data_IF_929590659124
#
_entry.id   IF_929590659124
#
_cell.length_a   1.000
_cell.length_b   1.000
_cell.length_c   1.000
_cell.angle_alpha   90.00
_cell.angle_beta   90.00
_cell.angle_gamma   90.00
#
_symmetry.space_group_name_H-M   'P 1'
#
loop_
_entity.id
_entity.type
_entity.pdbx_description
1 polymer ?
#
# COMPACT_ATOMS: atom_id res chain seq x y z
N UNK A 1 -6.70 -17.19 9.46
CA UNK A 1 -7.84 -18.26 9.19
C UNK A 1 -7.84 -19.26 10.26
N UNK A 2 -7.05 -19.23 11.01
CA UNK A 2 -7.81 -20.23 12.54
C UNK A 2 -8.77 -20.37 13.03
N UNK A 3 -9.69 -19.09 13.01
CA UNK A 3 -11.08 -19.04 13.19
C UNK A 3 -12.16 -19.64 11.87
N UNK A 4 -11.72 -19.96 11.15
CA UNK A 4 -12.38 -20.40 10.14
C UNK A 4 -11.96 -20.79 8.73
N UNK A 5 -11.48 -22.05 9.34
CA UNK A 5 -10.54 -22.80 8.66
C UNK A 5 -10.72 -23.59 7.19
N UNK A 6 -10.80 -23.22 6.13
CA UNK A 6 -10.94 -24.15 4.88
C UNK A 6 -12.28 -23.22 4.31
N UNK A 7 -12.67 -22.09 5.08
CA UNK A 7 -13.68 -21.12 4.32
C UNK A 7 -13.51 -20.80 3.55
N UNK A 8 -12.63 -19.85 3.49
CA UNK A 8 -11.96 -19.15 2.16
C UNK A 8 -10.37 -19.70 1.51
N UNK A 9 -9.88 -19.34 0.82
CA UNK A 9 -8.65 -19.28 0.08
C UNK A 9 -7.09 -18.74 1.09
N UNK A 10 -6.71 -19.17 1.41
CA UNK A 10 -5.17 -18.09 1.88
C UNK A 10 -4.67 -17.82 1.11
N UNK A 11 -4.55 -16.10 1.02
CA UNK A 11 -3.77 -15.31 0.02
C UNK A 11 -2.75 -14.49 1.04
N UNK A 12 -1.11 -13.70 0.26
CA UNK A 12 -1.46 -13.08 0.72
C UNK A 12 -0.84 -12.45 -0.57
N UNK A 13 -0.27 -11.14 -0.57
CA UNK A 13 0.23 -10.28 -2.28
C UNK A 13 0.82 -9.26 -1.32
N UNK A 14 1.84 -8.72 -2.05
CA UNK A 14 2.71 -7.47 -1.67
C UNK A 14 2.45 -5.72 -1.66
N UNK A 15 0.59 -5.98 -2.70
CA UNK A 15 0.32 -4.68 -3.07
C UNK A 15 1.53 -3.79 -3.20
N UNK A 16 2.46 -4.38 -4.32
CA UNK A 16 3.91 -3.34 -4.58
C UNK A 16 3.29 -2.03 -5.58
N UNK A 17 3.30 -1.09 -5.06
CA UNK A 17 3.54 -0.11 -5.68
C UNK A 17 5.09 0.46 -6.24
N UNK A 18 6.08 -0.68 -5.75
CA UNK A 18 7.44 -0.45 -5.98
C UNK A 18 8.17 -1.22 -6.01
N UNK A 19 9.46 -1.51 -6.96
CA UNK A 19 10.67 -2.39 -6.75
C UNK A 19 10.90 -2.78 -5.38
N UNK A 20 10.81 -2.29 -4.40
CA UNK A 20 11.47 -1.95 -3.09
C UNK A 20 10.17 -2.39 -2.51
N UNK A 21 9.01 -2.70 -2.46
CA UNK A 21 7.92 -3.47 -1.44
C UNK A 21 7.90 -4.80 -2.72
N UNK A 22 8.29 -5.52 -3.52
CA UNK A 22 7.70 -5.86 -4.18
C UNK A 22 8.25 -7.40 -3.73
N UNK A 23 8.03 -8.84 -3.79
CA UNK A 23 8.47 -10.06 -3.20
C UNK A 23 8.25 -9.88 -1.69
N UNK A 24 8.03 -8.92 -1.04
CA UNK A 24 8.07 -9.16 0.47
C UNK A 24 6.59 -10.50 1.48
N UNK A 25 5.50 -10.69 0.53
CA UNK A 25 5.43 -11.50 0.82
C UNK A 25 4.22 -11.64 -0.74
N UNK A 26 3.95 -13.36 -0.79
CA UNK A 26 3.23 -13.69 -1.90
C UNK A 26 2.38 -15.10 -1.42
N UNK A 27 1.61 -15.90 -2.11
CA UNK A 27 1.39 -16.78 -2.38
C UNK A 27 1.68 -17.97 -3.14
N UNK A 28 1.51 -19.04 -2.39
CA UNK A 28 2.52 -20.21 -2.69
C UNK A 28 1.15 -21.41 -3.40
N UNK A 29 1.03 -22.13 -4.21
CA UNK A 29 0.20 -23.15 -4.34
C UNK A 29 1.01 -24.36 -5.50
N UNK A 30 -0.10 -25.18 -5.29
CA UNK A 30 1.01 -26.34 -6.14
C UNK A 30 0.43 -26.11 -7.52
N UNK A 31 1.55 -26.06 -8.85
CA UNK A 31 1.34 -25.94 -9.89
C UNK A 31 2.20 -24.58 -10.65
N UNK A 32 2.61 -24.43 -11.97
CA UNK A 32 3.08 -23.42 -12.54
C UNK A 32 2.64 -22.12 -13.48
N UNK A 33 1.19 -22.92 -13.81
CA UNK A 33 0.05 -21.48 -14.34
C UNK A 33 -1.15 -21.16 -13.66
N UNK A 34 -1.81 -20.09 -14.42
CA UNK A 34 -2.77 -19.54 -14.02
C UNK A 34 -3.82 -20.20 -13.74
N UNK A 35 -4.15 -21.10 -14.35
CA UNK A 35 -5.31 -21.93 -14.25
C UNK A 35 -5.45 -23.05 -13.43
N UNK A 36 -4.21 -23.36 -13.01
CA UNK A 36 -3.55 -24.54 -11.70
C UNK A 36 -3.87 -23.17 -10.35
N UNK A 37 -3.18 -22.07 -10.45
CA UNK A 37 -3.60 -21.43 -9.53
C UNK A 37 -4.93 -20.92 -9.16
N UNK A 38 -5.85 -20.99 -10.29
CA UNK A 38 -7.61 -20.86 -9.85
C UNK A 38 -7.87 -21.84 -9.14
N UNK A 39 -7.15 -23.17 -10.23
CA UNK A 39 -8.28 -24.10 -9.24
C UNK A 39 -7.35 -24.56 -8.25
N UNK A 40 -6.25 -23.57 -7.55
CA UNK A 40 -5.75 -23.99 -5.89
C UNK A 40 -6.27 -22.94 -5.44
N UNK A 41 -6.80 -21.77 -5.83
CA UNK A 41 -8.00 -20.97 -4.66
C UNK A 41 -8.91 -21.49 -4.80
N UNK A 42 -9.99 -22.27 -5.67
CA UNK A 42 -11.27 -22.86 -5.60
C UNK A 42 -11.37 -24.02 -4.72
N UNK A 43 -9.98 -24.86 -4.78
CA UNK A 43 -9.65 -25.77 -3.49
C UNK A 43 -9.09 -25.40 -2.38
N UNK A 44 -8.88 -24.23 -2.32
CA UNK A 44 -7.94 -23.56 -0.95
C UNK A 44 -7.26 -24.50 -0.66
N UNK A 45 -6.21 -24.99 -1.79
CA UNK A 45 -4.36 -25.39 -1.69
C UNK A 45 -3.57 -24.36 -1.67
N UNK A 46 -3.81 -23.21 -1.24
CA UNK A 46 -3.11 -21.85 -1.47
C UNK A 46 -2.37 -21.76 -0.31
N UNK A 47 -1.27 -21.22 -0.28
CA UNK A 47 -0.76 -20.98 0.84
C UNK A 47 0.05 -19.61 1.02
N UNK A 48 -0.19 -18.55 2.19
CA UNK A 48 0.03 -17.01 1.97
C UNK A 48 1.62 -17.21 2.39
N UNK A 49 2.78 -16.64 2.16
CA UNK A 49 4.38 -16.96 2.87
C UNK A 49 4.73 -15.10 3.06
N UNK A 50 6.10 -14.77 2.85
CA UNK A 50 6.55 -14.17 3.23
C UNK A 50 6.47 -13.18 4.45
N UNK A 51 6.72 -11.74 4.79
CA UNK A 51 6.76 -10.76 5.97
C UNK A 51 6.04 -9.75 5.49
N UNK A 52 5.62 -9.15 6.36
CA UNK A 52 5.00 -7.33 5.99
C UNK A 52 6.63 -6.86 5.41
N UNK A 53 5.98 -5.72 4.38
CA UNK A 53 7.42 -4.90 3.85
C UNK A 53 7.62 -4.01 4.67
N UNK A 54 8.99 -3.59 4.80
CA UNK A 54 9.47 -2.08 5.79
C UNK A 54 8.75 -1.00 5.70
N UNK A 55 8.80 -0.40 6.41
CA UNK A 55 7.84 1.03 6.37
C UNK A 55 8.94 2.21 5.76
N UNK A 56 9.97 1.95 5.67
CA UNK A 56 11.05 2.73 5.03
C UNK A 56 11.81 2.42 3.88
N UNK A 57 11.46 0.75 3.12
CA UNK A 57 10.90 0.87 1.73
C UNK A 57 9.61 1.48 0.96
N UNK A 58 8.83 1.71 1.43
CA UNK A 58 8.09 2.94 1.66
C UNK A 58 7.69 4.28 1.64
N UNK A 59 9.08 4.83 2.51
CA UNK A 59 9.56 6.06 2.21
C UNK A 59 10.69 5.93 1.15
N UNK A 60 11.26 4.99 0.85
CA UNK A 60 12.14 5.18 -0.50
C UNK A 60 11.37 5.46 -1.89
N UNK A 61 10.04 4.54 -1.96
CA UNK A 61 9.27 4.87 -3.19
C UNK A 61 8.39 6.05 -2.91
N UNK A 62 8.06 6.62 -1.94
CA UNK A 62 7.68 8.06 -1.34
C UNK A 62 8.43 9.00 -2.23
N UNK A 63 9.84 9.04 -2.10
CA UNK A 63 11.02 9.35 -1.99
C UNK A 63 11.12 10.10 -3.80
N UNK A 64 10.63 9.12 -4.30
CA UNK A 64 11.11 8.69 -5.80
C UNK A 64 9.80 9.32 -6.72
N UNK A 65 8.40 9.02 -6.11
CA UNK A 65 7.58 10.12 -6.50
C UNK A 65 7.61 11.87 -6.69
N UNK A 66 8.35 11.61 -5.49
CA UNK A 66 8.48 13.42 -5.12
C UNK A 66 9.89 13.82 -6.18
N UNK A 67 10.72 13.20 -6.02
CA UNK A 67 11.91 13.19 -7.20
C UNK A 67 10.96 13.67 -8.52
N UNK A 68 9.88 12.30 -9.48
CA UNK A 68 9.34 12.88 -10.19
C UNK A 68 9.13 14.03 -10.46
N UNK A 69 8.04 14.30 -9.33
CA UNK A 69 7.21 15.29 -9.49
C UNK A 69 8.01 16.93 -9.66
N UNK A 70 9.25 16.68 -8.49
CA UNK A 70 10.18 17.99 -8.36
C UNK A 70 10.55 17.94 -10.17
N UNK A 71 10.86 17.09 -10.70
CA UNK A 71 11.41 17.60 -12.44
C UNK A 71 10.29 17.98 -13.15
N UNK A 72 9.11 17.86 -13.16
CA UNK A 72 8.02 18.25 -13.67
C UNK A 72 7.90 19.45 -13.24
N UNK A 73 7.79 19.83 -12.39
CA UNK A 73 7.85 21.55 -11.03
C UNK A 73 8.99 22.25 -12.36
N UNK A 74 9.92 21.85 -12.03
CA UNK A 74 11.01 22.26 -12.64
C UNK A 74 11.37 22.62 -13.85
N UNK A 75 10.88 22.05 -15.01
CA UNK A 75 10.61 22.50 -16.30
C UNK A 75 9.60 22.98 -16.39
N UNK A 76 8.55 22.85 -15.90
CA UNK A 76 7.37 23.94 -15.75
C UNK A 76 7.76 25.01 -15.44
N UNK A 77 8.69 25.51 -14.59
CA UNK A 77 9.30 26.71 -14.05
C UNK A 77 10.30 27.73 -15.09
N UNK A 78 10.90 26.61 -15.94
CA UNK A 78 11.95 26.85 -16.98
C UNK A 78 11.28 26.89 -18.36
N UNK A 79 9.96 26.79 -18.63
CA UNK A 79 9.38 26.55 -19.49
C UNK A 79 9.74 25.41 -20.56
N UNK A 80 10.47 24.47 -20.01
CA UNK A 80 10.65 22.74 -20.81
C UNK A 80 9.65 22.02 -20.55
N UNK A 81 8.55 22.07 -19.91
CA UNK A 81 7.73 20.59 -20.09
C UNK A 81 6.78 21.03 -21.05
N UNK A 82 6.81 19.96 -21.50
CA UNK A 82 5.81 20.35 -22.98
C UNK A 82 4.58 19.30 -22.08
N UNK A 83 3.44 19.85 -23.19
CA UNK A 83 2.09 19.04 -22.62
C UNK A 83 2.36 17.78 -22.87
N UNK A 84 1.67 16.75 -22.61
CA UNK A 84 1.45 15.19 -23.20
C UNK A 84 0.50 14.70 -23.40
N UNK A 85 0.02 14.49 -24.11
CA UNK A 85 -1.83 14.00 -23.81
C UNK A 85 -2.41 13.00 -23.35
N UNK A 86 -3.30 12.55 -22.74
CA UNK A 86 -3.75 11.65 -21.85
C UNK A 86 -3.23 11.94 -20.43
N UNK A 87 -2.73 12.86 -20.18
CA UNK A 87 -1.41 12.85 -18.85
C UNK A 87 -1.85 13.89 -17.67
N UNK A 88 -2.54 14.10 -17.02
CA UNK A 88 -3.15 14.49 -16.05
C UNK A 88 -2.45 15.22 -14.83
N UNK A 89 -1.25 14.56 -14.86
CA UNK A 89 -0.27 14.74 -13.94
C UNK A 89 0.90 15.98 -14.85
N UNK A 90 0.95 16.04 -15.69
CA UNK A 90 1.59 17.30 -16.36
C UNK A 90 0.80 18.47 -17.06
N UNK A 91 -0.39 18.08 -17.27
CA UNK A 91 -1.11 19.05 -17.49
C UNK A 91 -1.68 19.69 -15.93
N UNK A 92 -1.79 18.97 -15.00
CA UNK A 92 -2.04 19.64 -13.56
C UNK A 92 -0.72 20.65 -13.09
N UNK A 93 0.74 20.11 -13.64
CA UNK A 93 1.56 20.71 -12.97
C UNK A 93 1.81 21.93 -14.41
N UNK A 94 1.72 22.12 -15.45
CA UNK A 94 1.41 23.13 -16.24
C UNK A 94 0.14 24.00 -16.12
N UNK A 95 -0.88 23.76 -15.72
CA UNK A 95 -1.81 24.60 -15.02
C UNK A 95 -1.44 24.86 -13.64
N UNK A 96 -0.34 24.88 -13.03
CA UNK A 96 -0.19 25.91 -11.73
C UNK A 96 0.45 26.73 -11.47
N UNK A 97 0.21 28.10 -10.70
CA UNK A 97 1.20 29.32 -10.94
C UNK A 97 2.51 28.91 -10.09
N UNK A 98 3.76 29.89 -10.99
CA UNK A 98 5.05 29.86 -10.69
C UNK A 98 5.50 29.31 -9.30
N UNK A 99 4.51 29.79 -8.54
CA UNK A 99 4.43 30.14 -6.92
C UNK A 99 4.18 28.96 -6.67
N UNK A 100 3.34 28.46 -6.95
CA UNK A 100 2.76 26.59 -6.93
C UNK A 100 4.28 25.66 -6.99
N UNK A 101 4.38 25.89 -8.37
CA UNK A 101 5.18 24.85 -8.83
C UNK A 101 6.83 25.11 -7.96
N UNK A 102 7.31 26.16 -7.89
CA UNK A 102 7.65 26.97 -6.84
C UNK A 102 8.32 26.14 -5.55
N UNK A 103 6.80 26.40 -4.62
CA UNK A 103 6.79 25.91 -2.95
C UNK A 103 6.70 24.40 -3.15
N UNK A 104 6.13 23.66 -4.66
CA UNK A 104 5.98 22.13 -4.69
C UNK A 104 7.96 21.54 -4.81
N UNK A 105 8.54 22.43 -5.44
CA UNK A 105 9.89 22.06 -5.17
C UNK A 105 10.67 21.90 -3.81
N UNK A 106 10.54 23.25 -3.53
CA UNK A 106 11.19 23.60 -2.01
C UNK A 106 10.61 22.36 -1.20
N UNK A 107 9.42 22.10 -1.01
CA UNK A 107 8.57 21.59 -0.04
C UNK A 107 9.02 19.86 -0.18
N UNK A 108 9.65 19.23 -1.32
CA UNK A 108 9.75 18.71 -2.13
C UNK A 108 11.59 18.11 -1.36
N UNK A 109 12.48 18.97 -1.72
CA UNK A 109 13.35 18.96 -0.84
C UNK A 109 13.41 19.24 0.44
N UNK A 110 12.74 19.64 1.10
CA UNK A 110 12.91 19.60 2.63
C UNK A 110 12.27 17.92 3.18
N UNK A 111 11.35 17.46 2.22
CA UNK A 111 10.47 16.48 2.68
C UNK A 111 11.56 15.37 2.09
N UNK A 112 12.62 15.13 0.94
CA UNK A 112 13.80 14.45 0.86
C UNK A 112 14.83 14.67 2.05
N UNK A 113 14.90 15.24 2.34
CA UNK A 113 16.42 15.78 3.49
C UNK A 113 16.04 15.16 4.92
N UNK A 114 17.39 13.75 5.03
CA UNK A 114 16.98 12.48 5.08
C UNK A 114 16.66 12.52 6.66
N UNK A 115 17.56 13.44 7.57
CA UNK A 115 16.92 13.25 8.53
C UNK A 115 15.39 14.33 9.00
N UNK A 116 14.76 15.04 8.22
CA UNK A 116 13.26 15.09 8.37
C UNK A 116 12.21 13.45 8.28
N UNK A 117 12.90 12.78 6.93
CA UNK A 117 12.11 11.62 6.73
C UNK A 117 12.34 10.12 7.65
N UNK A 118 13.25 10.09 8.32
CA UNK A 118 14.09 9.13 9.02
C UNK A 118 13.38 9.48 10.65
N UNK A 119 13.76 10.95 11.39
CA UNK A 119 12.61 11.18 12.04
C UNK A 119 11.29 10.81 12.05
N UNK A 120 10.19 11.36 11.29
CA UNK A 120 9.05 10.90 10.69
C UNK A 120 8.75 9.80 10.64
N UNK A 121 9.50 8.74 10.31
CA UNK A 121 9.73 7.49 9.81
C UNK A 121 9.65 6.55 11.73
N UNK A 122 10.64 7.08 12.23
CA UNK A 122 11.04 6.46 13.52
C UNK A 122 9.56 6.97 14.40
N UNK A 123 9.07 8.12 14.51
CA UNK A 123 7.78 8.75 14.90
C UNK A 123 6.58 8.11 14.61
N UNK A 124 6.12 7.63 13.10
CA UNK A 124 5.42 7.14 12.55
C UNK A 124 4.56 6.10 12.90
N UNK A 125 5.98 5.41 13.04
CA UNK A 125 6.12 3.49 13.58
C UNK A 125 5.92 3.39 15.19
N UNK A 126 6.30 4.27 16.05
CA UNK A 126 5.98 4.18 16.94
C UNK A 126 4.67 4.63 17.51
N UNK A 127 4.47 5.86 17.27
CA UNK A 127 2.97 6.49 16.90
C UNK A 127 1.98 4.97 16.48
N UNK A 128 2.35 4.36 15.41
CA UNK A 128 1.72 3.45 14.94
C UNK A 128 1.49 2.16 15.39
N UNK A 129 2.76 1.62 16.08
CA UNK A 129 2.42 0.94 17.55
C UNK A 129 1.84 1.11 18.98
N UNK A 130 1.73 2.24 19.34
CA UNK A 130 1.02 2.53 20.27
C UNK A 130 -0.61 2.38 19.86
N UNK A 131 -0.62 3.17 18.63
CA UNK A 131 -2.10 2.73 18.46
C UNK A 131 -2.65 1.24 18.11
N UNK A 132 -2.08 0.75 17.38
CA UNK A 132 -2.23 -0.95 16.98
C UNK A 132 -2.28 -1.51 18.55
N UNK A 133 -1.75 -1.29 19.36
CA UNK A 133 -1.90 -1.75 21.07
C UNK A 133 -3.11 -1.87 21.63
N UNK A 134 -3.17 -0.35 20.84
CA UNK A 134 -4.78 0.56 22.09
C UNK A 134 -6.13 -0.38 21.01
N UNK A 135 -5.79 -0.55 19.84
CA UNK A 135 -6.90 -1.40 19.09
C UNK A 135 -7.06 -2.68 19.19
N UNK A 136 -5.88 -3.20 19.46
CA UNK A 136 -5.80 -4.71 19.80
C UNK A 136 -6.64 -4.79 20.81
N UNK A 137 -6.53 -4.09 22.16
CA UNK A 137 -7.26 -4.35 23.77
C UNK A 137 -8.72 -5.15 23.57
N UNK A 138 -9.54 -5.02 22.80
CA UNK A 138 -10.81 -5.47 22.47
C UNK A 138 -10.86 -6.48 21.25
N UNK A 139 -9.48 -6.76 20.60
CA UNK A 139 -9.83 -7.86 19.39
C UNK A 139 -10.55 -9.07 19.62
N UNK A 140 -10.21 -9.63 20.79
CA UNK A 140 -11.38 -11.01 20.88
C UNK A 140 -12.87 -10.82 20.84
N UNK A 141 -13.40 -9.79 21.50
CA UNK A 141 -14.42 -9.11 21.46
C UNK A 141 -15.32 -8.80 19.88
N UNK A 142 -14.63 -7.87 19.32
CA UNK A 142 -14.78 -7.37 18.00
C UNK A 142 -14.46 -8.70 16.95
N UNK A 143 -13.95 -9.69 16.79
CA UNK A 143 -14.09 -10.80 16.31
C UNK A 143 -14.96 -12.04 16.61
N UNK A 144 -15.58 -11.96 17.80
CA UNK A 144 -16.92 -12.62 18.31
C UNK A 144 -17.83 -12.09 17.68
N UNK A 145 -17.94 -10.34 18.17
CA UNK A 145 -18.89 -9.86 17.02
C UNK A 145 -19.07 -10.40 15.50
N UNK A 146 -18.09 -10.38 14.82
CA UNK A 146 -17.90 -10.47 13.81
C UNK A 146 -18.21 -11.97 13.48
N UNK A 147 -17.87 -13.03 14.42
CA UNK A 147 -18.48 -14.73 14.22
C UNK A 147 -19.39 -14.43 14.39
N UNK A 148 -20.46 -13.99 15.04
CA UNK A 148 -21.99 -13.87 15.34
C UNK A 148 -22.75 -13.63 14.09
N UNK A 149 -22.18 -12.04 13.38
CA UNK A 149 -22.75 -11.96 11.90
C UNK A 149 -22.38 -12.68 10.60
N UNK A 150 -21.43 -13.30 10.95
CA UNK A 150 -21.31 -14.45 10.09
C UNK A 150 -22.05 -15.52 10.11
N UNK A 151 -22.45 -16.11 11.28
CA UNK A 151 -22.97 -17.11 11.25
C UNK A 151 -24.63 -16.59 11.10
N UNK A 152 -25.25 -15.58 12.02
CA UNK A 152 -26.57 -14.64 10.81
C UNK A 152 -26.53 -15.04 9.91
N UNK A 153 -25.75 -14.38 8.91
CA UNK A 153 -25.97 -14.68 7.27
C UNK A 153 -25.88 -15.54 6.54
N UNK A 154 -25.26 -16.91 7.20
CA UNK A 154 -24.91 -18.09 6.69
C UNK A 154 -26.49 -19.15 7.39
N UNK A 155 -26.98 -18.88 8.18
CA UNK A 155 -28.19 -19.40 8.55
C UNK A 155 -29.64 -18.89 7.76
N UNK A 156 -28.94 -17.20 7.45
CA UNK A 156 -30.13 -16.59 6.35
C UNK A 156 -29.86 -16.76 5.06
N UNK A 157 -28.55 -17.61 4.42
CA UNK A 157 -28.63 -17.68 3.17
C UNK A 157 -29.04 -18.89 2.79
N UNK A 158 -29.42 -19.86 3.76
CA UNK A 158 -29.44 -21.49 3.01
C UNK A 158 -31.10 -21.82 2.82
N UNK A 159 -32.27 -20.65 2.74
CA UNK A 159 -33.35 -20.76 2.64
C UNK A 159 -33.37 -20.05 0.76
#
# INVERSE_FOLDING_TARGET
>A
MDRHPGRWAALSGSDAHSLYTAGYNWTEFPGTTAEEFRQAILHRKTVPVGVPAPEIMQVYWSMEVVKGGQELMRKALRGELQPVEGSRLVTKVLTNTSIKNATGLYGGYAYRFPLVSMLATILSVTFLKRKARKAMRHIDRRLADIDKMIEEFDDHGRD
#
